data_IF_788471873393
#
_entry.id   IF_788471873393
#
_cell.length_a   1.000
_cell.length_b   1.000
_cell.length_c   1.000
_cell.angle_alpha   90.00
_cell.angle_beta   90.00
_cell.angle_gamma   90.00
#
_symmetry.space_group_name_H-M   'P 1'
#
loop_
_entity.id
_entity.type
_entity.pdbx_description
1 polymer ?
#
# COMPACT_ATOMS: atom_id res chain seq x y z
N UNK A 1 -12.57 -2.94 -8.62
CA UNK A 1 -11.23 -2.65 -9.01
C UNK A 1 -11.60 -1.84 -10.47
N UNK A 2 -12.35 -2.54 -11.05
CA UNK A 2 -12.46 -2.10 -12.57
C UNK A 2 -13.51 -0.62 -12.58
N UNK A 3 -13.49 -0.36 -11.96
CA UNK A 3 -14.04 1.20 -12.06
C UNK A 3 -13.93 2.27 -10.88
N UNK A 4 -13.01 3.32 -11.28
CA UNK A 4 -13.09 4.61 -10.46
C UNK A 4 -14.53 5.20 -10.28
N UNK A 5 -14.68 5.97 -9.11
CA UNK A 5 -15.74 6.27 -8.69
C UNK A 5 -15.33 7.79 -9.49
N UNK A 6 -16.58 8.81 -9.77
CA UNK A 6 -15.49 10.45 -10.24
C UNK A 6 -15.09 10.42 -9.21
N UNK A 7 -13.20 10.81 -9.93
CA UNK A 7 -12.79 11.68 -8.62
C UNK A 7 -13.04 13.30 -8.97
N UNK A 8 -13.86 13.67 -7.97
CA UNK A 8 -14.49 15.32 -7.90
C UNK A 8 -13.24 16.22 -6.57
N UNK A 9 -13.24 17.05 -6.25
CA UNK A 9 -12.47 18.04 -5.54
C UNK A 9 -12.48 17.69 -3.63
N UNK A 10 -14.15 16.48 -3.86
CA UNK A 10 -14.12 16.09 -2.27
C UNK A 10 -12.81 15.03 -2.22
N UNK A 11 -12.66 14.32 -3.56
CA UNK A 11 -11.78 13.07 -3.21
C UNK A 11 -10.02 13.67 -2.66
N UNK A 12 -9.95 12.78 -1.30
CA UNK A 12 -8.75 13.51 -0.74
C UNK A 12 -7.60 12.45 -1.15
N UNK A 13 -7.67 11.58 -0.92
CA UNK A 13 -6.62 10.26 -1.66
C UNK A 13 -7.46 9.02 -1.70
N UNK A 14 -6.57 7.93 -2.48
CA UNK A 14 -7.40 6.94 -3.08
C UNK A 14 -6.26 5.73 -2.03
N UNK A 15 -7.00 4.90 -2.01
CA UNK A 15 -6.37 3.45 -1.46
C UNK A 15 -7.04 2.00 -2.23
N UNK A 16 -6.40 1.54 -3.15
CA UNK A 16 -6.01 0.59 -4.18
C UNK A 16 -5.97 -0.84 -3.04
N UNK A 17 -6.93 -1.28 -2.86
CA UNK A 17 -7.04 -2.53 -1.99
C UNK A 17 -6.49 -3.80 -2.71
N UNK A 18 -6.72 -4.88 -1.47
CA UNK A 18 -6.30 -6.10 -2.54
C UNK A 18 -7.10 -6.77 -3.23
N UNK A 19 -6.61 -7.84 -3.61
CA UNK A 19 -7.38 -9.02 -4.69
C UNK A 19 -7.09 -10.19 -4.45
N UNK A 20 -7.89 -11.27 -4.51
CA UNK A 20 -7.70 -12.48 -4.54
C UNK A 20 -6.62 -13.07 -5.61
N UNK A 21 -6.73 -12.22 -7.08
CA UNK A 21 -6.06 -12.37 -8.61
C UNK A 21 -4.50 -11.78 -8.60
N UNK A 22 -3.70 -13.16 -8.80
CA UNK A 22 -2.50 -12.67 -9.60
C UNK A 22 -2.82 -11.77 -10.00
N UNK A 23 -1.43 -10.06 -10.43
CA UNK A 23 -1.30 -8.99 -11.34
C UNK A 23 -1.28 -9.71 -12.56
N UNK A 24 -0.53 -10.94 -12.61
CA UNK A 24 -0.03 -11.50 -13.92
C UNK A 24 -1.17 -12.29 -14.41
N UNK A 25 -2.41 -12.18 -13.88
CA UNK A 25 -3.58 -13.45 -14.86
C UNK A 25 -4.40 -12.05 -16.03
N UNK A 26 -4.74 -12.67 -17.29
CA UNK A 26 -5.18 -11.82 -17.83
C UNK A 26 -6.72 -11.43 -17.52
N UNK A 27 -7.34 -12.16 -16.70
CA UNK A 27 -8.52 -11.28 -16.12
C UNK A 27 -8.51 -11.08 -14.68
N UNK A 28 -7.19 -10.22 -14.60
CA UNK A 28 -6.69 -9.30 -13.29
C UNK A 28 -7.20 -7.74 -13.34
N UNK A 29 -8.06 -7.47 -12.07
CA UNK A 29 -8.61 -6.63 -12.29
C UNK A 29 -7.70 -5.22 -12.75
N UNK A 30 -8.00 -4.22 -13.43
CA UNK A 30 -7.05 -3.20 -13.87
C UNK A 30 -7.79 -2.17 -13.64
N UNK A 31 -6.61 -0.70 -13.54
CA UNK A 31 -7.57 -0.01 -13.01
C UNK A 31 -7.04 2.00 -14.10
N UNK A 32 -7.62 2.46 -14.72
CA UNK A 32 -6.81 3.55 -15.33
C UNK A 32 -6.25 4.69 -13.79
N UNK A 33 -5.24 4.86 -13.65
CA UNK A 33 -4.50 5.91 -12.85
C UNK A 33 -4.11 6.94 -13.33
N UNK A 34 -4.42 7.17 -14.59
CA UNK A 34 -4.49 8.81 -15.31
C UNK A 34 -4.87 9.76 -14.30
N UNK A 35 -6.04 9.99 -13.70
CA UNK A 35 -6.67 10.81 -13.11
C UNK A 35 -6.12 11.29 -11.43
N UNK A 36 -5.48 9.75 -11.24
CA UNK A 36 -5.08 9.83 -9.67
C UNK A 36 -3.26 10.13 -9.24
N UNK A 37 -3.00 9.16 -10.36
CA UNK A 37 -1.49 9.01 -10.10
C UNK A 37 -0.29 10.50 -10.00
N UNK A 38 0.30 10.83 -8.89
CA UNK A 38 0.84 12.04 -9.19
C UNK A 38 0.02 13.31 -8.61
N UNK A 39 -0.89 13.27 -8.65
CA UNK A 39 -2.24 14.23 -8.89
C UNK A 39 -2.73 13.96 -7.15
N UNK A 40 -3.04 13.16 -6.72
CA UNK A 40 -3.95 12.81 -5.10
C UNK A 40 -2.60 11.84 -4.14
N UNK A 41 -3.02 11.74 -3.36
CA UNK A 41 -2.38 10.30 -2.48
C UNK A 41 -2.68 9.67 -2.87
N UNK A 42 -1.90 8.68 -2.65
CA UNK A 42 -2.46 6.84 -3.48
C UNK A 42 -1.49 6.23 -2.49
N UNK A 43 -2.41 5.08 -2.00
CA UNK A 43 -1.77 4.17 -1.22
C UNK A 43 -1.99 2.67 -1.79
N UNK A 44 -1.39 1.96 -2.04
CA UNK A 44 -1.72 0.21 -2.95
C UNK A 44 -1.35 -0.74 -1.59
N UNK A 45 -2.57 -1.48 -1.33
CA UNK A 45 -2.13 -2.53 -0.52
C UNK A 45 -2.44 -3.61 -1.08
N UNK A 46 -1.66 -4.60 -0.87
CA UNK A 46 -1.04 -5.91 -1.08
C UNK A 46 -1.31 -6.10 -2.70
N UNK A 47 -2.26 -6.56 -3.40
CA UNK A 47 -2.46 -6.45 -4.82
C UNK A 47 -2.49 -5.01 -5.70
N UNK A 48 -2.76 -3.91 -5.00
CA UNK A 48 -3.04 -2.73 -5.44
C UNK A 48 -1.10 -2.07 -5.48
N UNK A 49 -0.01 -2.65 -4.54
CA UNK A 49 0.93 -2.58 -4.28
C UNK A 49 1.72 -3.34 -5.69
N UNK A 50 1.05 -4.52 -6.15
CA UNK A 50 1.75 -5.65 -6.82
C UNK A 50 1.40 -4.58 -8.43
N UNK A 51 0.09 -4.44 -7.87
CA UNK A 51 -0.60 -3.64 -9.55
C UNK A 51 0.44 -2.10 -9.90
N UNK A 52 1.04 -1.52 -8.97
CA UNK A 52 1.46 -0.42 -9.14
C UNK A 52 3.12 -0.55 -9.57
N UNK A 53 3.36 -1.94 -9.49
CA UNK A 53 5.09 -1.83 -9.25
C UNK A 53 5.15 -2.64 -10.65
N UNK A 54 4.26 -3.98 -11.22
CA UNK A 54 4.77 -4.47 -12.67
C UNK A 54 3.29 -3.48 -13.45
N UNK A 55 2.70 -2.50 -13.53
CA UNK A 55 1.94 -1.51 -14.70
C UNK A 55 3.42 -0.29 -14.57
N UNK A 56 3.96 -0.11 -14.06
CA UNK A 56 5.52 0.73 -14.08
C UNK A 56 6.62 0.66 -14.39
N UNK A 57 6.73 -0.53 -14.49
CA UNK A 57 7.75 -1.27 -15.47
C UNK A 57 8.60 -1.88 -14.35
N UNK A 58 8.05 -2.18 -12.86
CA UNK A 58 8.89 -3.27 -11.63
C UNK A 58 8.73 -4.72 -12.43
N UNK A 59 8.79 -5.49 -11.19
CA UNK A 59 8.68 -7.18 -11.31
C UNK A 59 8.49 -8.11 -10.82
N UNK A 60 7.25 -8.60 -10.88
CA UNK A 60 6.30 -9.23 -9.42
C UNK A 60 6.27 -10.73 -10.00
N UNK A 61 6.43 -11.82 -9.58
CA UNK A 61 6.74 -12.98 -9.77
C UNK A 61 6.32 -14.02 -8.34
N UNK A 62 5.79 -15.04 -8.70
CA UNK A 62 5.49 -16.16 -7.89
C UNK A 62 6.09 -16.31 -6.51
N UNK A 63 5.37 -15.92 -5.37
CA UNK A 63 6.63 -16.20 -4.16
C UNK A 63 7.35 -17.64 -3.89
N UNK A 64 8.47 -17.82 -3.83
CA UNK A 64 8.88 -19.13 -3.51
C UNK A 64 7.88 -19.93 -2.73
N UNK A 65 7.48 -19.74 -1.73
CA UNK A 65 6.36 -20.32 -0.78
C UNK A 65 5.61 -19.14 -0.84
N UNK A 66 4.01 -19.37 -0.64
CA UNK A 66 3.15 -18.32 0.13
C UNK A 66 3.31 -18.18 1.23
N UNK A 67 3.34 -16.81 1.13
CA UNK A 67 3.61 -16.01 2.60
C UNK A 67 1.98 -15.60 2.93
N UNK A 68 1.70 -16.60 4.09
CA UNK A 68 0.92 -16.14 5.16
C UNK A 68 0.54 -16.29 5.98
N UNK A 69 0.60 -15.03 6.86
CA UNK A 69 0.71 -15.05 8.30
C UNK A 69 1.08 -14.14 8.62
N UNK A 70 2.37 -13.75 9.98
CA UNK A 70 2.68 -12.75 10.42
C UNK A 70 4.38 -12.72 9.92
N UNK A 71 4.61 -11.64 9.65
CA UNK A 71 6.13 -11.19 9.64
C UNK A 71 6.38 -10.09 10.38
N UNK A 72 7.51 -9.71 10.59
CA UNK A 72 8.46 -8.59 11.22
C UNK A 72 8.58 -8.06 10.60
N UNK A 73 8.25 -6.96 9.98
CA UNK A 73 8.44 -5.59 9.45
C UNK A 73 9.45 -4.85 9.97
N UNK A 74 10.86 -4.40 9.00
CA UNK A 74 11.81 -3.55 9.55
C UNK A 74 11.62 -1.85 8.76
N UNK A 75 11.44 -1.23 8.98
CA UNK A 75 11.57 0.07 8.60
C UNK A 75 13.06 0.17 8.31
N UNK A 76 13.06 0.82 7.00
CA UNK A 76 14.49 1.07 6.30
C UNK A 76 14.50 2.65 6.50
N UNK A 77 13.63 3.42 5.72
CA UNK A 77 13.51 4.65 6.00
C UNK A 77 12.26 5.20 7.27
N UNK A 78 13.19 5.43 8.08
CA UNK A 78 12.02 5.64 9.62
C UNK A 78 11.38 7.22 9.25
N UNK A 79 11.95 8.23 8.47
CA UNK A 79 11.48 9.69 8.28
C UNK A 79 10.44 9.52 6.99
N UNK A 80 10.06 8.42 6.62
CA UNK A 80 9.33 8.40 5.59
C UNK A 80 7.85 8.87 6.12
N UNK A 81 7.10 9.42 5.28
CA UNK A 81 5.58 10.15 6.10
C UNK A 81 4.21 9.09 6.49
N UNK A 82 4.79 7.51 5.60
CA UNK A 82 3.96 6.47 5.73
C UNK A 82 4.81 6.19 7.33
N UNK A 83 5.61 5.79 7.22
CA UNK A 83 6.32 5.39 8.36
C UNK A 83 6.48 5.99 9.71
N UNK A 84 6.02 7.22 10.47
CA UNK A 84 6.24 8.14 10.95
C UNK A 84 5.64 7.50 12.03
N UNK A 85 6.06 7.69 13.23
CA UNK A 85 5.88 6.86 14.84
C UNK A 85 5.90 5.47 14.98
N UNK A 86 6.21 4.52 13.83
CA UNK A 86 5.94 2.93 13.71
C UNK A 86 7.58 3.14 14.41
N UNK A 87 7.26 2.06 15.33
CA UNK A 87 8.70 1.34 15.89
C UNK A 87 9.56 1.34 14.80
N UNK A 88 10.65 0.53 14.61
CA UNK A 88 11.98 0.38 13.92
C UNK A 88 11.42 -1.01 13.14
N UNK A 89 11.04 -1.83 14.69
CA UNK A 89 10.48 -3.41 13.50
C UNK A 89 9.08 -3.56 14.64
N UNK A 90 8.24 -3.68 13.32
CA UNK A 90 6.40 -4.14 14.09
C UNK A 90 6.56 -5.47 13.34
N UNK A 91 5.20 -5.59 14.11
CA UNK A 91 4.34 -7.00 13.56
C UNK A 91 3.36 -6.69 12.55
N UNK A 92 3.41 -7.34 10.85
CA UNK A 92 2.48 -7.07 10.14
C UNK A 92 1.78 -8.46 9.81
N UNK A 93 1.09 -8.45 8.75
CA UNK A 93 -0.09 -9.98 8.40
C UNK A 93 0.82 -9.76 7.18
N UNK A 94 0.79 -10.64 6.50
CA UNK A 94 1.14 -11.26 5.08
C UNK A 94 0.52 -11.93 4.44
N UNK A 95 -0.51 -11.94 3.46
CA UNK A 95 -1.42 -12.53 2.52
C UNK A 95 -1.53 -12.32 1.01
N UNK A 96 -0.03 -13.32 0.63
CA UNK A 96 -0.19 -13.01 -0.98
C UNK A 96 0.80 -14.19 -1.32
N UNK A 97 0.42 -14.38 -2.70
CA UNK A 97 0.99 -15.65 -2.92
C UNK A 97 1.95 -15.34 -4.55
N UNK A 98 2.08 -14.32 -4.58
CA UNK A 98 2.61 -13.33 -5.46
C UNK A 98 3.74 -12.24 -4.82
N UNK A 99 4.77 -11.94 -4.95
CA UNK A 99 5.82 -10.69 -4.35
C UNK A 99 6.56 -10.39 -5.27
N UNK A 100 6.75 -8.67 -5.06
CA UNK A 100 7.78 -7.92 -6.12
C UNK A 100 9.32 -7.79 -6.08
N UNK A 101 9.78 -8.37 -6.71
CA UNK A 101 11.00 -8.76 -6.78
C UNK A 101 11.97 -7.48 -7.50
N UNK A 102 11.36 -6.74 -8.16
CA UNK A 102 11.86 -5.62 -8.42
C UNK A 102 10.98 -4.40 -8.89
N UNK A 103 11.19 -3.03 -8.07
CA UNK A 103 10.53 -1.92 -8.39
C UNK A 103 11.30 -1.04 -9.57
N UNK A 104 10.33 -0.29 -10.20
CA UNK A 104 10.88 0.79 -11.17
C UNK A 104 11.48 1.74 -10.78
N UNK A 105 12.70 2.08 -11.52
CA UNK A 105 13.08 3.50 -11.32
C UNK A 105 12.55 4.76 -10.77
N UNK A 106 13.59 5.47 -9.85
CA UNK A 106 12.61 6.48 -9.21
C UNK A 106 11.55 6.02 -8.06
N UNK A 107 11.31 4.49 -7.96
CA UNK A 107 11.15 3.90 -6.94
C UNK A 107 11.93 3.63 -5.29
N UNK A 108 11.26 3.67 -4.03
CA UNK A 108 12.08 3.57 -3.27
C UNK A 108 11.37 2.68 -2.03
N UNK A 109 12.43 1.71 -1.59
CA UNK A 109 12.09 0.40 -0.74
C UNK A 109 11.69 1.51 0.60
N UNK A 110 10.82 1.60 1.32
CA UNK A 110 10.59 2.22 2.58
C UNK A 110 10.44 0.65 3.96
N UNK A 111 10.56 -0.12 3.50
CA UNK A 111 10.59 -1.15 4.35
C UNK A 111 10.27 -2.39 3.72
N UNK A 112 10.92 -3.58 4.40
CA UNK A 112 11.57 -5.09 4.25
C UNK A 112 10.73 -5.92 5.32
N UNK A 113 10.64 -7.18 5.02
CA UNK A 113 10.79 -8.52 6.19
C UNK A 113 12.56 -9.15 5.74
N UNK A 114 12.06 -10.30 6.36
CA UNK A 114 13.32 -11.09 6.24
C UNK A 114 13.22 -11.87 4.98
N UNK A 115 11.58 -12.50 4.91
CA UNK A 115 11.09 -12.58 3.35
C UNK A 115 10.49 -12.08 2.09
N UNK A 116 10.41 -10.84 2.26
CA UNK A 116 9.83 -9.95 1.43
C UNK A 116 10.64 -8.69 1.47
N UNK A 117 11.58 -8.59 0.20
CA UNK A 117 12.96 -7.58 0.20
C UNK A 117 11.53 -6.10 -0.35
N UNK A 118 10.91 -6.17 -0.77
CA UNK A 118 9.89 -5.36 -0.87
C UNK A 118 8.69 -5.30 -0.44
N UNK A 119 8.75 -4.82 1.68
CA UNK A 119 7.21 -5.10 1.66
C UNK A 119 6.67 -3.81 1.58
N UNK A 120 7.39 -2.65 1.80
CA UNK A 120 7.26 -1.09 1.29
C UNK A 120 7.49 -0.67 0.21
N UNK A 121 6.94 0.47 0.05
CA UNK A 121 7.31 1.71 -1.18
C UNK A 121 7.08 2.74 -1.30
N UNK A 122 7.87 4.16 -1.99
CA UNK A 122 6.93 4.90 -2.00
C UNK A 122 7.69 5.34 -3.73
N UNK A 123 6.94 6.20 -4.22
CA UNK A 123 7.53 6.51 -5.45
C UNK A 123 8.38 8.92 -5.63
N UNK A 124 9.30 8.10 -6.09
CA UNK A 124 10.05 9.70 -5.06
C UNK A 124 9.40 10.44 -6.51
N UNK A 125 9.08 11.88 -5.86
CA UNK A 125 8.40 12.85 -6.04
C UNK A 125 7.05 13.11 -6.21
N UNK A 126 6.29 11.87 -6.13
CA UNK A 126 4.89 11.58 -6.25
C UNK A 126 4.06 11.53 -4.62
N UNK A 127 3.16 11.39 -4.30
CA UNK A 127 2.61 10.99 -2.86
C UNK A 127 1.94 9.64 -3.22
N UNK A 128 2.62 9.20 -4.08
CA UNK A 128 2.37 7.52 -3.94
C UNK A 128 3.07 6.52 -2.97
N UNK A 129 2.33 5.84 -2.49
CA UNK A 129 3.06 4.58 -1.09
C UNK A 129 2.41 3.15 -2.21
N UNK A 130 3.26 2.05 -1.47
CA UNK A 130 2.57 0.94 -1.89
C UNK A 130 3.08 0.17 -0.33
N UNK A 131 2.42 -0.91 -0.07
CA UNK A 131 2.37 -1.97 0.68
C UNK A 131 2.08 -2.98 0.53
N UNK A 132 2.81 -4.44 0.50
CA UNK A 132 2.96 -5.74 0.40
C UNK A 132 1.68 -6.55 1.53
N UNK A 133 1.44 -5.83 3.06
CA UNK A 133 1.09 -6.47 3.72
C UNK A 133 -0.63 -5.83 3.83
N UNK A 134 -1.13 -6.14 5.09
CA UNK A 134 -2.50 -5.52 5.29
C UNK A 134 -2.53 -4.95 6.57
N UNK A 135 -2.68 -3.78 6.88
CA UNK A 135 -2.52 -2.53 7.68
C UNK A 135 -4.00 -2.95 8.69
N UNK A 136 -5.05 -3.50 7.54
CA UNK A 136 -6.39 -3.41 7.94
C UNK A 136 -6.70 -4.24 9.15
N UNK A 137 -5.99 -5.55 9.60
CA UNK A 137 -5.86 -6.36 10.32
C UNK A 137 -5.58 -6.46 11.33
N UNK A 138 -6.31 -7.12 12.58
CA UNK A 138 -5.77 -6.88 13.67
C UNK A 138 -4.68 -7.71 13.68
N UNK A 139 -4.20 -8.80 13.40
CA UNK A 139 -2.61 -8.83 13.32
C UNK A 139 -1.24 -8.01 13.03
N UNK A 140 -1.91 -7.26 12.17
CA UNK A 140 -0.65 -5.64 12.10
C UNK A 140 -0.66 -5.14 13.07
N UNK A 141 0.10 -4.92 14.05
CA UNK A 141 -0.13 -4.56 15.58
C UNK A 141 0.02 -2.40 15.12
N UNK A 142 0.78 -2.17 14.32
CA UNK A 142 1.00 -0.44 14.33
C UNK A 142 0.29 -0.32 12.85
N UNK A 143 -0.70 -1.26 12.40
CA UNK A 143 -1.74 -0.76 11.13
C UNK A 143 -2.65 0.32 11.11
N UNK A 144 -2.84 0.69 12.29
CA UNK A 144 -4.02 1.48 12.35
C UNK A 144 -3.04 2.94 12.47
N UNK A 145 -1.50 2.93 13.11
CA UNK A 145 -0.99 4.60 12.92
C UNK A 145 -0.34 4.24 11.87
N UNK A 146 -0.19 3.36 10.69
CA UNK A 146 0.18 3.48 9.70
C UNK A 146 -1.12 3.93 8.46
N UNK A 147 -2.30 3.65 8.82
CA UNK A 147 -3.55 4.03 7.56
C UNK A 147 -4.21 5.56 8.39
N UNK A 148 -3.60 5.91 9.59
CA UNK A 148 -3.74 7.12 10.23
C UNK A 148 -2.39 7.83 9.46
N UNK A 149 -1.78 7.99 9.48
CA UNK A 149 -0.26 8.17 8.38
C UNK A 149 -0.89 8.82 7.08
N UNK A 150 -1.41 7.73 6.34
CA UNK A 150 -1.91 8.54 5.09
C UNK A 150 -2.77 8.94 5.02
N UNK A 151 -4.03 8.67 5.81
CA UNK A 151 -5.38 9.42 5.37
C UNK A 151 -5.29 10.63 6.29
N UNK A 152 -5.39 11.01 7.34
CA UNK A 152 -4.70 11.91 8.27
C UNK A 152 -3.36 13.30 7.79
N UNK A 153 -2.36 12.56 8.04
CA UNK A 153 -0.79 12.74 7.74
C UNK A 153 -1.02 13.23 6.29
N UNK A 154 -0.88 12.26 5.29
CA UNK A 154 -0.74 12.53 3.96
C UNK A 154 -2.17 12.96 3.16
N UNK A 155 -3.29 12.37 3.24
CA UNK A 155 -4.21 13.18 2.65
C UNK A 155 -4.95 14.04 3.61
N UNK A 156 -4.90 14.19 4.48
CA UNK A 156 -4.88 15.61 4.97
C UNK A 156 -6.60 15.49 5.96
N UNK A 157 -7.68 13.96 5.71
CA UNK A 157 -8.26 14.06 6.42
C UNK A 157 -8.87 14.62 7.70
N UNK A 158 -9.73 15.22 8.07
CA UNK A 158 -10.32 15.53 8.80
C UNK A 158 -10.99 14.27 9.99
N UNK A 159 -10.59 14.19 11.08
CA UNK A 159 -11.24 12.95 12.18
C UNK A 159 -12.71 13.76 13.04
N UNK A 160 -13.27 13.84 11.89
CA UNK A 160 -14.82 14.57 12.75
C UNK A 160 -16.15 13.86 12.74
N UNK A 161 -15.63 13.05 12.01
CA UNK A 161 -16.94 11.46 11.74
C UNK A 161 -16.70 10.51 13.48
N UNK A 162 -17.94 10.94 14.22
CA UNK A 162 -18.11 9.86 15.14
C UNK A 162 -19.17 8.92 15.19
N UNK A 163 -18.92 7.73 15.95
CA UNK A 163 -20.50 6.90 15.95
C UNK A 163 -21.72 7.75 16.32
N UNK A 164 -21.17 8.63 17.28
CA UNK A 164 -22.39 9.45 17.83
C UNK A 164 -22.70 10.41 16.81
N UNK A 165 -22.13 10.73 15.53
CA UNK A 165 -22.63 12.01 14.91
C UNK A 165 -23.29 11.76 13.75
N UNK A 166 -23.82 10.23 13.86
CA UNK A 166 -24.53 9.35 12.86
C UNK A 166 -25.53 9.03 12.98
N UNK A 167 -26.27 9.56 14.17
CA UNK A 167 -28.03 9.66 14.99
C UNK A 167 -28.76 11.06 14.27
#
# INVERSE_FOLDING_TARGET
FNHLPAIDAAVRGVILSGSPFSVRDAEAPRIDLSAIKGRLPLLGVCYGAQYLAQHFGGEVTPAPSREYGRAMLTVVEPDDRLMEGLPRTTQVWMSHGDTITRVPDGYRIVASTAEVHVAAYRIEGEPTWAIQFHPEVYHSTDGVQLLRNFVVGICGCAQSWTSESFV
#
